data_IF_436165742399
#
_entry.id   IF_436165742399
#
_cell.length_a   1.000
_cell.length_b   1.000
_cell.length_c   1.000
_cell.angle_alpha   90.00
_cell.angle_beta   90.00
_cell.angle_gamma   90.00
#
_symmetry.space_group_name_H-M   'P 1'
#
loop_
_entity.id
_entity.type
_entity.pdbx_description
1 polymer ?
#
# COMPACT_ATOMS: atom_id res chain seq x y z
N UNK A 1 -6.16 -20.81 -35.40
CA UNK A 1 -4.95 -19.95 -35.46
C UNK A 1 -4.85 -19.88 -33.75
N UNK A 2 -3.57 -20.08 -33.42
CA UNK A 2 -3.22 -19.97 -31.94
C UNK A 2 -3.01 -18.50 -31.51
N UNK A 3 -3.50 -17.81 -30.40
CA UNK A 3 -3.47 -16.77 -30.03
C UNK A 3 -2.01 -15.98 -29.33
N UNK A 4 -1.16 -15.21 -30.19
CA UNK A 4 -0.03 -14.84 -29.49
C UNK A 4 -0.14 -14.20 -28.36
N UNK A 5 0.65 -15.03 -27.46
CA UNK A 5 0.85 -14.42 -25.75
C UNK A 5 1.26 -12.46 -26.05
N UNK A 6 0.98 -12.01 -25.40
CA UNK A 6 1.08 -10.67 -25.09
C UNK A 6 2.84 -10.72 -24.78
N UNK A 7 3.46 -9.67 -25.86
CA UNK A 7 5.01 -9.19 -25.49
C UNK A 7 5.31 -8.67 -24.39
N UNK A 8 6.37 -8.97 -23.93
CA UNK A 8 6.91 -8.59 -22.33
C UNK A 8 6.73 -7.39 -22.19
N UNK A 9 6.98 -6.69 -23.21
CA UNK A 9 6.94 -5.16 -23.54
C UNK A 9 5.41 -4.66 -22.95
N UNK A 10 4.56 -5.11 -23.62
CA UNK A 10 3.40 -5.04 -23.28
C UNK A 10 2.68 -5.01 -21.49
N UNK A 11 3.40 -5.77 -21.39
CA UNK A 11 3.02 -6.48 -19.63
C UNK A 11 4.09 -5.72 -19.13
N UNK A 12 4.82 -4.96 -19.52
CA UNK A 12 5.35 -3.76 -18.24
C UNK A 12 4.75 -2.63 -18.61
N UNK A 13 3.82 -2.23 -20.08
CA UNK A 13 3.09 -1.14 -20.04
C UNK A 13 2.10 -1.09 -19.46
N UNK A 14 1.11 -1.93 -19.17
CA UNK A 14 0.08 -2.21 -18.64
C UNK A 14 0.59 -2.47 -16.85
N UNK A 15 1.26 -2.89 -16.71
CA UNK A 15 1.66 -2.81 -15.15
C UNK A 15 1.80 -1.03 -14.68
N UNK A 16 2.57 -0.69 -15.09
CA UNK A 16 2.76 1.26 -15.63
C UNK A 16 1.42 2.18 -15.16
N UNK A 17 0.47 1.59 -16.01
CA UNK A 17 -0.69 2.62 -15.65
C UNK A 17 -1.75 2.02 -14.14
N UNK A 18 -1.44 1.14 -13.42
CA UNK A 18 -2.27 0.66 -12.38
C UNK A 18 -1.23 0.58 -11.38
N UNK A 19 -0.16 1.90 -11.22
CA UNK A 19 0.41 2.05 -10.17
C UNK A 19 -0.06 3.56 -9.72
N UNK A 20 0.67 4.12 -8.49
CA UNK A 20 0.28 5.25 -8.31
C UNK A 20 1.56 5.81 -8.10
N UNK A 21 1.93 6.48 -9.03
CA UNK A 21 3.18 7.27 -9.18
C UNK A 21 3.28 9.00 -8.36
N UNK A 22 4.57 9.09 -7.94
CA UNK A 22 5.14 10.25 -6.75
C UNK A 22 4.34 11.68 -7.64
N UNK A 23 4.27 11.57 -8.84
CA UNK A 23 3.02 12.43 -9.64
C UNK A 23 2.08 12.56 -9.98
N UNK A 24 1.12 11.32 -9.54
CA UNK A 24 -0.06 11.11 -9.40
C UNK A 24 -0.93 12.29 -8.94
N UNK A 25 -1.91 12.73 -9.52
CA UNK A 25 -3.18 14.17 -9.13
C UNK A 25 -3.36 13.73 -7.62
N UNK A 26 -3.34 14.23 -6.73
CA UNK A 26 -4.11 14.76 -5.18
C UNK A 26 -5.40 15.04 -5.66
N UNK A 27 -6.24 14.44 -5.20
CA UNK A 27 -7.37 14.66 -5.64
C UNK A 27 -8.38 14.30 -4.02
N UNK A 28 -7.95 14.61 -2.95
CA UNK A 28 -8.61 14.14 -1.48
C UNK A 28 -9.94 14.06 -1.62
N UNK A 29 -10.54 13.60 -1.27
CA UNK A 29 -12.20 13.03 -1.34
C UNK A 29 -12.83 13.09 0.34
N UNK A 30 -11.71 13.28 1.20
CA UNK A 30 -11.97 13.57 2.98
C UNK A 30 -11.25 14.56 3.12
N UNK A 31 -11.84 15.22 4.26
CA UNK A 31 -10.62 15.86 5.21
C UNK A 31 -9.84 15.26 5.45
N UNK A 32 -9.27 14.24 6.03
CA UNK A 32 -8.18 13.75 6.63
C UNK A 32 -7.02 13.88 5.02
N UNK A 33 -7.40 13.23 3.95
CA UNK A 33 -6.74 13.05 2.67
C UNK A 33 -6.22 15.07 2.40
N UNK A 34 -7.14 15.72 2.90
CA UNK A 34 -6.96 17.50 2.66
C UNK A 34 -6.17 17.97 3.44
N UNK A 35 -5.82 17.32 4.98
CA UNK A 35 -5.67 17.92 5.44
C UNK A 35 -3.73 17.81 5.11
N UNK A 36 -3.75 16.11 5.37
CA UNK A 36 -2.33 15.67 4.94
C UNK A 36 -2.00 16.13 3.52
N UNK A 37 -2.78 16.63 2.35
CA UNK A 37 -2.15 17.35 1.18
C UNK A 37 -1.51 18.44 1.88
N UNK A 38 -2.38 19.44 2.35
CA UNK A 38 -1.79 20.87 2.75
C UNK A 38 -0.87 20.98 3.70
N UNK A 39 -0.64 19.41 4.65
CA UNK A 39 0.25 19.74 5.11
C UNK A 39 1.90 19.28 4.36
N UNK A 40 1.86 18.97 3.70
CA UNK A 40 2.87 18.57 2.27
C UNK A 40 2.90 19.79 1.90
N UNK A 41 2.51 20.88 1.81
CA UNK A 41 2.46 21.99 0.66
C UNK A 41 3.64 22.78 1.34
N UNK A 42 2.62 23.15 3.01
CA UNK A 42 2.91 23.58 4.14
C UNK A 42 4.47 23.31 4.62
N UNK A 43 4.63 21.80 4.64
CA UNK A 43 6.08 21.63 4.95
C UNK A 43 7.33 22.39 4.29
N UNK A 44 6.78 22.18 2.59
CA UNK A 44 7.72 22.22 1.80
C UNK A 44 7.88 23.73 1.58
N UNK A 45 7.00 24.44 1.62
CA UNK A 45 7.56 25.91 1.99
C UNK A 45 7.89 26.47 2.76
N UNK A 46 7.62 25.47 3.83
CA UNK A 46 8.24 26.34 5.06
C UNK A 46 10.03 25.82 5.17
N UNK A 47 10.13 24.56 4.62
CA UNK A 47 11.56 24.04 4.51
C UNK A 47 12.43 24.73 3.66
N UNK A 48 11.78 25.37 2.85
CA UNK A 48 12.51 26.37 1.54
C UNK A 48 12.75 27.75 2.06
N UNK A 49 11.64 28.05 3.14
CA UNK A 49 12.00 29.51 3.84
C UNK A 49 13.09 29.20 4.77
N UNK A 50 13.23 28.19 5.30
CA UNK A 50 14.52 27.78 6.46
C UNK A 50 15.82 27.32 5.94
N UNK A 51 15.86 27.01 4.25
CA UNK A 51 17.00 26.15 4.06
C UNK A 51 17.06 25.11 4.26
N UNK A 52 16.50 24.54 4.71
CA UNK A 52 16.16 22.86 4.84
C UNK A 52 15.82 22.12 3.83
N UNK A 53 16.39 20.67 3.46
CA UNK A 53 15.63 19.52 2.25
C UNK A 53 14.30 19.33 3.12
N UNK A 54 14.05 18.96 2.07
CA UNK A 54 12.20 18.76 2.06
C UNK A 54 12.17 17.22 1.70
N UNK A 55 11.64 16.39 2.32
CA UNK A 55 11.28 14.62 1.65
C UNK A 55 9.58 14.52 1.45
N UNK A 56 8.83 14.52 0.94
CA UNK A 56 7.89 13.89 1.18
C UNK A 56 7.05 12.60 0.74
N UNK A 57 7.63 11.84 1.88
CA UNK A 57 6.57 10.22 2.12
C UNK A 57 5.37 10.28 1.84
N UNK A 58 4.61 9.32 1.03
CA UNK A 58 3.63 8.54 0.59
C UNK A 58 3.14 7.32 0.87
N UNK A 59 2.63 7.08 2.14
CA UNK A 59 2.34 5.60 2.99
C UNK A 59 0.91 5.38 2.15
N UNK A 60 1.46 3.83 1.51
CA UNK A 60 0.45 3.44 1.21
C UNK A 60 -0.28 2.56 2.30
N UNK A 61 -0.77 1.02 2.20
CA UNK A 61 -1.15 0.34 2.80
C UNK A 61 0.27 -0.55 4.24
N UNK A 62 0.66 -0.31 5.12
CA UNK A 62 1.60 -0.65 6.13
C UNK A 62 0.60 -1.52 7.31
N UNK A 63 1.34 -2.28 7.49
CA UNK A 63 0.51 -3.54 8.33
C UNK A 63 1.35 -3.78 9.51
N UNK A 64 1.11 -4.49 10.74
CA UNK A 64 2.18 -4.98 11.83
C UNK A 64 1.67 -5.02 12.91
N UNK A 65 2.06 -5.51 14.15
CA UNK A 65 1.70 -5.64 15.42
C UNK A 65 1.38 -4.46 16.24
N UNK A 66 1.56 -3.35 15.65
CA UNK A 66 0.79 -2.18 16.37
C UNK A 66 -0.47 -1.13 15.41
N UNK A 67 -0.71 -1.98 14.40
CA UNK A 67 -1.46 -1.52 13.69
C UNK A 67 -2.98 -1.95 14.66
N UNK A 68 -4.26 -0.46 13.95
CA UNK A 68 -5.12 -0.42 14.97
C UNK A 68 -6.25 -1.63 14.65
N UNK A 69 -6.76 -1.81 15.59
CA UNK A 69 -7.44 -3.34 16.04
C UNK A 69 -9.13 -3.01 14.71
N UNK A 70 -9.19 -2.09 14.32
CA UNK A 70 -10.29 -1.93 13.23
C UNK A 70 -9.88 -1.96 12.24
N UNK A 71 -8.81 -2.55 11.84
CA UNK A 71 -8.29 -2.54 10.19
C UNK A 71 -8.57 -3.51 10.01
N UNK A 72 -8.51 -3.68 8.62
CA UNK A 72 -8.98 -5.22 8.09
C UNK A 72 -8.24 -6.40 8.20
N UNK A 73 -6.48 -6.21 8.33
CA UNK A 73 -6.01 -7.14 8.66
C UNK A 73 -6.36 -7.46 10.41
N UNK A 74 -5.73 -6.64 11.36
CA UNK A 74 -6.23 -6.83 12.58
C UNK A 74 -7.35 -7.48 12.93
N UNK A 75 -8.26 -6.54 12.55
CA UNK A 75 -9.50 -7.57 13.00
C UNK A 75 -9.80 -8.43 12.90
N UNK A 76 -9.55 -8.40 11.06
CA UNK A 76 -9.68 -10.02 10.65
C UNK A 76 -8.90 -11.22 11.51
N UNK A 77 -7.72 -10.91 11.85
CA UNK A 77 -7.02 -11.97 12.61
C UNK A 77 -7.35 -12.22 13.89
N UNK A 78 -7.99 -11.23 14.71
CA UNK A 78 -8.35 -11.26 15.99
C UNK A 78 -9.63 -12.13 15.56
N UNK A 79 -10.95 -11.80 14.60
CA UNK A 79 -11.58 -12.21 14.88
C UNK A 79 -11.37 -14.20 14.54
N UNK A 80 -10.86 -13.73 13.37
CA UNK A 80 -10.31 -15.63 13.26
C UNK A 80 -10.07 -16.48 13.99
N UNK A 81 -8.97 -15.71 14.88
CA UNK A 81 -8.39 -16.61 16.02
C UNK A 81 -9.13 -16.56 17.25
N UNK A 82 -10.23 -15.90 17.35
CA UNK A 82 -11.44 -16.01 18.12
C UNK A 82 -11.96 -17.23 18.02
N UNK A 83 -12.68 -17.68 16.75
CA UNK A 83 -13.00 -18.09 16.09
C UNK A 83 -14.68 -17.20 16.33
N UNK A 84 -14.24 -15.70 16.09
CA UNK A 84 -15.98 -15.16 15.45
C UNK A 84 -15.95 -14.66 13.71
N UNK A 85 -17.12 -15.63 13.28
CA UNK A 85 -17.31 -15.05 12.16
C UNK A 85 -16.85 -13.92 11.61
N UNK A 86 -16.11 -13.60 10.51
CA UNK A 86 -15.74 -12.34 9.72
C UNK A 86 -16.22 -12.58 8.70
N UNK A 87 -16.51 -11.29 8.09
CA UNK A 87 -17.40 -10.90 7.10
C UNK A 87 -17.04 -10.06 6.18
N UNK A 88 -16.13 -9.90 5.10
CA UNK A 88 -15.39 -9.28 3.84
C UNK A 88 -16.31 -9.29 2.42
N UNK A 89 -15.66 -8.06 1.81
CA UNK A 89 -16.42 -8.27 0.29
C UNK A 89 -15.93 -8.63 -0.53
N UNK A 90 -16.01 -9.07 -2.05
CA UNK A 90 -15.63 -10.08 -2.41
C UNK A 90 -14.74 -10.46 -2.71
N UNK A 91 -13.75 -9.19 -2.19
CA UNK A 91 -12.10 -9.17 -2.25
C UNK A 91 -11.36 -8.94 -3.23
N UNK A 92 -11.84 -8.53 -4.65
CA UNK A 92 -11.47 -8.51 -6.09
C UNK A 92 -10.50 -7.39 -6.21
N UNK A 93 -10.57 -6.28 -5.31
CA UNK A 93 -9.74 -5.27 -5.51
C UNK A 93 -7.90 -5.11 -5.18
N UNK A 94 -7.76 -5.59 -5.71
CA UNK A 94 -6.00 -5.51 -5.69
C UNK A 94 -5.13 -4.21 -4.82
N UNK A 95 -4.04 -4.93 -3.80
CA UNK A 95 -3.87 -4.15 -2.87
C UNK A 95 -2.16 -4.23 -2.53
N UNK A 96 -1.64 -3.33 -2.15
CA UNK A 96 -0.34 -3.15 -1.87
C UNK A 96 -0.27 -3.16 -0.54
N UNK A 97 0.34 -4.16 0.33
CA UNK A 97 0.47 -3.91 1.71
C UNK A 97 1.94 -4.40 2.17
N UNK A 98 2.18 -3.57 2.64
CA UNK A 98 3.79 -3.30 3.02
C UNK A 98 4.25 -3.84 4.60
N UNK A 99 4.97 -4.44 5.42
CA UNK A 99 5.24 -4.97 6.78
C UNK A 99 5.98 -3.66 7.13
N UNK A 100 5.39 -3.30 8.16
CA UNK A 100 5.97 -2.36 9.20
C UNK A 100 7.12 -1.79 9.35
N UNK A 101 7.99 -3.10 9.74
CA UNK A 101 9.61 -3.01 9.77
C UNK A 101 10.17 -2.38 8.50
N UNK A 102 9.90 -3.10 6.58
CA UNK A 102 9.83 -2.38 5.68
C UNK A 102 10.11 -1.11 5.67
N UNK A 103 8.84 -0.76 5.89
CA UNK A 103 8.37 0.92 5.91
C UNK A 103 9.34 1.74 6.80
N UNK A 104 9.32 0.91 7.96
CA UNK A 104 10.29 1.92 8.72
C UNK A 104 12.22 1.80 8.14
N UNK A 105 12.27 0.97 7.63
CA UNK A 105 13.58 1.23 6.98
C UNK A 105 13.23 1.64 5.53
N UNK A 106 12.56 1.72 5.05
CA UNK A 106 12.37 3.02 3.76
C UNK A 106 12.18 3.91 4.38
N UNK A 107 11.66 4.66 5.27
CA UNK A 107 11.92 5.66 6.02
C UNK A 107 13.47 6.05 6.52
N UNK A 108 14.05 5.51 7.31
CA UNK A 108 15.58 5.43 7.24
C UNK A 108 16.56 5.83 6.16
N UNK A 109 16.37 4.86 5.21
CA UNK A 109 16.94 4.93 3.87
C UNK A 109 16.76 6.24 3.05
N UNK A 110 15.36 6.92 2.89
CA UNK A 110 14.91 8.28 2.18
C UNK A 110 15.59 9.16 3.70
N UNK A 111 15.79 9.35 4.53
CA UNK A 111 16.45 10.14 5.56
C UNK A 111 18.40 9.68 5.16
N UNK A 112 18.30 9.01 4.77
CA UNK A 112 20.13 8.97 4.49
C UNK A 112 20.26 9.36 3.29
N UNK A 113 19.64 9.07 2.32
CA UNK A 113 20.09 9.10 0.80
C UNK A 113 18.82 9.73 -0.41
N UNK A 114 17.70 10.16 0.56
CA UNK A 114 16.46 10.76 -0.42
C UNK A 114 16.82 12.16 -0.91
N UNK A 115 16.59 12.80 -2.01
CA UNK A 115 16.15 14.10 -2.70
C UNK A 115 15.87 14.84 -2.10
N UNK A 116 16.53 16.37 -1.81
CA UNK A 116 15.15 17.46 -1.73
C UNK A 116 14.57 17.41 -2.26
N UNK A 117 13.41 17.51 -2.17
CA UNK A 117 11.59 18.03 -3.18
C UNK A 117 11.20 16.38 -3.99
N UNK A 118 11.99 15.49 -3.38
CA UNK A 118 11.57 14.77 -3.99
C UNK A 118 10.20 13.79 -3.06
N UNK A 119 9.18 13.04 -3.89
CA UNK A 119 8.07 12.73 -3.45
C UNK A 119 8.32 11.07 -3.63
N UNK A 120 8.04 10.34 -2.17
CA UNK A 120 8.67 8.83 -2.85
C UNK A 120 6.86 8.52 -1.94
N UNK A 121 6.59 7.06 -3.09
CA UNK A 121 5.58 6.15 -2.38
C UNK A 121 5.98 5.15 -1.76
N UNK A 122 5.80 5.26 -0.74
CA UNK A 122 6.28 3.86 0.19
C UNK A 122 5.42 2.91 0.54
N UNK A 123 5.51 1.42 -0.41
CA UNK A 123 4.66 0.55 -0.06
C UNK A 123 5.39 -0.56 -0.96
N UNK A 124 4.31 -1.72 -1.20
CA UNK A 124 5.75 -2.96 -1.54
C UNK A 124 6.27 -3.47 -3.37
N UNK A 125 4.90 -2.66 -3.78
CA UNK A 125 5.32 -1.86 -5.44
C UNK A 125 4.70 -3.48 -6.57
N UNK A 126 4.12 -4.26 -5.03
CA UNK A 126 3.03 -5.76 -5.42
C UNK A 126 1.78 -5.53 -5.25
N UNK A 127 1.03 -5.41 -5.39
CA UNK A 127 -0.27 -5.71 -5.12
C UNK A 127 -0.85 -6.89 -5.23
N UNK A 128 -1.78 -7.34 -4.97
CA UNK A 128 -2.05 -8.55 -5.23
C UNK A 128 -3.82 -8.79 -4.92
N UNK A 129 -5.01 -9.09 -5.72
CA UNK A 129 -6.21 -9.64 -5.36
C UNK A 129 -6.56 -9.69 -3.49
N UNK A 130 -7.32 -8.59 -2.94
CA UNK A 130 -7.15 -8.96 -1.23
C UNK A 130 -7.80 -9.98 -1.49
N UNK A 131 -8.38 -10.49 -1.91
CA UNK A 131 -9.15 -12.10 -1.26
C UNK A 131 -7.71 -13.37 -1.08
N UNK A 132 -6.50 -12.97 -1.61
CA UNK A 132 -5.37 -13.78 -1.34
C UNK A 132 -4.88 -13.87 0.00
N UNK A 133 -4.86 -12.22 0.56
CA UNK A 133 -4.34 -12.00 1.76
C UNK A 133 -5.59 -12.34 2.55
N UNK A 134 -6.86 -12.75 2.91
CA UNK A 134 -7.41 -12.84 3.49
C UNK A 134 -7.47 -14.56 3.68
N UNK A 135 -7.61 -15.16 2.64
CA UNK A 135 -6.83 -16.64 2.67
C UNK A 135 -5.85 -16.93 2.93
N UNK A 136 -4.71 -16.28 2.89
CA UNK A 136 -3.91 -16.48 3.53
C UNK A 136 -3.79 -16.50 5.22
N UNK A 137 -4.45 -15.39 5.55
CA UNK A 137 -4.97 -15.17 7.54
C UNK A 137 -6.00 -16.29 7.59
N UNK A 138 -6.43 -16.84 6.66
CA UNK A 138 -7.54 -17.88 7.19
C UNK A 138 -7.04 -19.32 7.16
N UNK A 139 -5.94 -19.69 5.98
CA UNK A 139 -4.83 -20.21 6.30
C UNK A 139 -4.47 -20.66 7.75
N UNK A 140 -3.35 -19.32 8.26
CA UNK A 140 -2.39 -19.55 9.29
C UNK A 140 -3.63 -19.64 10.60
N UNK A 141 -4.67 -18.52 10.73
CA UNK A 141 -5.55 -19.20 11.29
C UNK A 141 -6.38 -20.65 12.08
N UNK A 142 -6.66 -21.53 10.85
CA UNK A 142 -7.17 -22.78 10.77
C UNK A 142 -8.40 -22.19 10.47
N UNK A 143 -9.08 -20.97 9.79
CA UNK A 143 -10.19 -20.83 9.74
C UNK A 143 -11.00 -21.10 8.01
N UNK A 144 -12.01 -22.05 8.39
CA UNK A 144 -12.31 -22.60 7.08
C UNK A 144 -12.95 -21.49 6.09
N UNK A 145 -13.98 -21.27 7.16
CA UNK A 145 -15.04 -19.79 6.11
C UNK A 145 -14.68 -18.85 6.56
N UNK A 146 -13.66 -18.12 5.43
CA UNK A 146 -13.37 -16.09 6.20
C UNK A 146 -14.33 -15.61 6.16
N UNK A 147 -15.63 -16.05 5.43
CA UNK A 147 -16.79 -14.93 5.03
C UNK A 147 -16.57 -14.20 3.85
N UNK A 148 -15.51 -14.34 2.73
CA UNK A 148 -15.27 -13.49 1.59
C UNK A 148 -16.93 -13.51 0.91
N UNK A 149 -17.27 -12.28 0.40
CA UNK A 149 -18.34 -11.79 -0.08
C UNK A 149 -19.35 -11.56 0.42
N UNK A 150 -19.68 -11.97 1.97
CA UNK A 150 -21.15 -11.85 2.71
C UNK A 150 -21.29 -10.16 2.73
N UNK A 151 -20.16 -9.14 2.14
CA UNK A 151 -20.49 -7.40 2.53
C UNK A 151 -20.32 -6.85 0.84
N UNK A 152 -21.48 -6.32 0.71
CA UNK A 152 -21.12 -5.61 -0.41
C UNK A 152 -19.80 -4.52 -0.23
N UNK A 153 -19.60 -4.26 -1.61
CA UNK A 153 -18.40 -2.87 -1.54
C UNK A 153 -19.45 -1.45 -1.33
N UNK A 154 -18.33 -1.10 -0.20
CA UNK A 154 -19.04 0.32 -0.35
C UNK A 154 -18.96 1.38 -1.46
N UNK A 155 -19.80 2.72 -1.58
CA UNK A 155 -19.86 3.18 -2.52
C UNK A 155 -18.22 4.13 -2.94
N UNK A 156 -17.89 3.82 -4.31
CA UNK A 156 -16.24 4.55 -3.97
C UNK A 156 -15.44 3.95 -3.23
N UNK A 157 -15.54 2.44 -3.67
CA UNK A 157 -14.46 1.59 -3.13
C UNK A 157 -13.39 1.93 -4.40
N UNK A 158 -11.86 1.79 -3.32
CA UNK A 158 -10.83 1.48 -4.51
C UNK A 158 -10.31 0.20 -4.78
N UNK A 159 -10.46 -0.08 -5.97
CA UNK A 159 -10.14 -1.45 -6.62
C UNK A 159 -8.94 -1.31 -6.82
N UNK A 160 -7.68 -0.57 -7.15
CA UNK A 160 -6.74 -0.32 -6.89
C UNK A 160 -5.74 0.13 -6.48
N UNK A 161 -5.29 -0.09 -5.59
CA UNK A 161 -3.93 0.35 -4.62
C UNK A 161 -2.58 -0.51 -4.88
N UNK A 162 -1.57 0.39 -5.43
CA UNK A 162 -0.54 -0.13 -5.86
C UNK A 162 1.14 1.13 -5.64
N UNK A 163 2.13 0.76 -5.29
CA UNK A 163 3.38 2.21 -5.44
C UNK A 163 3.68 1.44 -6.54
N UNK A 164 3.92 2.86 -6.66
CA UNK A 164 5.15 2.83 -7.55
C UNK A 164 6.61 3.22 -7.14
N UNK A 165 7.35 2.69 -6.68
CA UNK A 165 8.30 2.30 -5.99
C UNK A 165 9.94 2.53 -6.64
N UNK A 166 9.94 2.74 -7.88
CA UNK A 166 10.98 2.79 -8.94
C UNK A 166 12.06 3.98 -8.46
N UNK A 167 11.23 5.31 -7.87
CA UNK A 167 12.51 6.23 -7.96
C UNK A 167 12.76 6.02 -6.08
N UNK A 168 12.39 5.59 -5.22
CA UNK A 168 12.45 4.97 -3.87
C UNK A 168 13.54 4.02 -4.34
N UNK A 169 13.23 2.97 -5.00
CA UNK A 169 14.62 2.33 -5.32
C UNK A 169 16.23 3.13 -6.08
N UNK A 170 15.60 4.19 -6.85
CA UNK A 170 16.58 4.40 -7.67
C UNK A 170 17.63 5.39 -6.74
N UNK A 171 17.19 5.92 -6.19
CA UNK A 171 17.68 6.67 -5.28
C UNK A 171 18.19 6.32 -4.31
N UNK A 172 17.65 5.54 -2.93
CA UNK A 172 17.89 4.71 -1.92
C UNK A 172 18.29 3.20 -2.01
N UNK A 173 18.32 2.20 -2.85
CA UNK A 173 18.10 1.02 -3.26
C UNK A 173 17.10 0.29 -2.38
N UNK A 174 16.02 0.93 -1.81
CA UNK A 174 15.07 -0.02 -1.09
C UNK A 174 14.37 -1.13 -1.79
N UNK A 175 14.57 -2.09 -0.84
CA UNK A 175 13.67 -3.45 -1.73
C UNK A 175 13.27 -3.91 -0.11
N UNK A 176 11.76 -3.86 -0.37
CA UNK A 176 10.93 -5.19 0.69
C UNK A 176 11.83 -6.33 1.09
N UNK A 177 11.69 -6.55 2.07
CA UNK A 177 12.70 -8.07 2.92
C UNK A 177 11.88 -8.90 3.44
N UNK A 178 10.36 -8.84 3.92
CA UNK A 178 8.96 -9.20 4.19
C UNK A 178 8.14 -9.59 3.27
N UNK A 179 8.28 -10.20 3.10
CA UNK A 179 6.81 -10.91 2.57
C UNK A 179 5.66 -10.56 3.59
N UNK A 180 3.92 -10.67 2.57
CA UNK A 180 2.91 -10.67 3.69
C UNK A 180 2.88 -11.52 4.54
N UNK A 181 3.30 -13.31 4.29
CA UNK A 181 3.56 -14.15 4.88
C UNK A 181 4.23 -14.23 6.18
N UNK A 182 5.68 -13.10 5.95
CA UNK A 182 6.56 -13.31 6.87
C UNK A 182 6.16 -12.11 8.40
N UNK A 183 5.58 -10.84 7.87
CA UNK A 183 5.04 -9.83 8.57
C UNK A 183 3.52 -10.66 9.73
#
# INVERSE_FOLDING_TARGET
RPRKSPSTKSLRSDRKKLRTIPTSPTNPTTPYGASKLASGHLAGMLCRELGMECIWPRIFSVYGIYEKETTMIASGLRKMLAGIPTEFTPAMQRWDYLYSKDAGRAYYLIGEKGRDGAVYCVGSGHARPLREYILKMAEITGTEEPGIGMRPYPSGAVMNLCADTDNLYEDTGFVPEYTFEDG
#
